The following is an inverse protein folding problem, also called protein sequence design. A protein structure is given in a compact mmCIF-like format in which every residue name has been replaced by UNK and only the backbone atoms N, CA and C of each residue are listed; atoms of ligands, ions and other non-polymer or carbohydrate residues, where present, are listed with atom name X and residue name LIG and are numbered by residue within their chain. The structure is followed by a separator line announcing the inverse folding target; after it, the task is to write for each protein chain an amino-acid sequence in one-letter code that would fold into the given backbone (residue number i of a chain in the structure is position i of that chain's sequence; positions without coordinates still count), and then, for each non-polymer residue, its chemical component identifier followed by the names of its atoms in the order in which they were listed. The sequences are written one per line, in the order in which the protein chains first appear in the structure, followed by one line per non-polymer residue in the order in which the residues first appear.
data_IF_432452202711
#
_entry.id   IF_432452202711
#
_cell.length_a   1.000
_cell.length_b   1.000
_cell.length_c   1.000
_cell.angle_alpha   90.00
_cell.angle_beta   90.00
_cell.angle_gamma   90.00
#
_symmetry.space_group_name_H-M   'P 1'
#
loop_
_entity.id
_entity.type
_entity.pdbx_description
1 polymer ?
#
# COMPACT_ATOMS: atom_id res chain seq x y z
N UNK A 1 -4.40 13.17 -14.10
CA UNK A 1 -3.22 12.03 -13.61
C UNK A 1 -2.46 12.50 -13.05
N UNK A 2 -2.09 11.17 -11.99
CA UNK A 2 -1.02 11.19 -10.86
C UNK A 2 0.09 10.84 -11.73
N UNK A 3 1.07 11.68 -11.72
CA UNK A 3 2.55 10.86 -12.31
C UNK A 3 3.32 11.25 -11.10
N UNK A 4 4.43 10.64 -11.53
CA UNK A 4 5.97 10.72 -10.35
C UNK A 4 5.34 10.86 -9.40
N UNK A 5 4.66 9.33 -8.89
CA UNK A 5 4.09 8.39 -7.88
C UNK A 5 4.56 7.47 -7.18
N UNK A 6 5.61 7.33 -5.81
CA UNK A 6 6.44 6.39 -5.00
C UNK A 6 6.02 5.88 -3.77
N UNK A 7 5.11 4.97 -4.09
CA UNK A 7 4.49 4.29 -2.67
C UNK A 7 5.81 3.30 -1.95
N UNK A 8 6.45 3.55 -0.63
CA UNK A 8 7.43 2.78 -0.22
C UNK A 8 7.22 2.50 1.05
N UNK A 9 7.94 1.55 1.65
CA UNK A 9 8.16 0.92 2.94
C UNK A 9 6.39 0.94 3.45
N UNK A 10 5.51 0.68 3.42
CA UNK A 10 4.10 0.32 3.93
C UNK A 10 4.18 -0.85 4.32
N UNK A 11 3.44 -1.50 5.57
CA UNK A 11 2.32 -2.25 6.02
C UNK A 11 0.85 -1.82 5.60
N UNK A 12 0.33 -3.31 4.57
CA UNK A 12 -0.69 -3.11 4.20
C UNK A 12 -1.30 -4.35 5.01
N UNK A 13 -2.12 -4.02 6.45
CA UNK A 13 -2.78 -6.01 6.67
C UNK A 13 -4.25 -5.82 6.86
N UNK A 14 -4.72 -6.89 6.67
CA UNK A 14 -5.90 -6.80 6.75
C UNK A 14 -7.03 -6.03 6.18
N UNK A 15 -6.23 -5.74 4.99
CA UNK A 15 -7.36 -4.73 3.80
C UNK A 15 -8.29 -5.63 3.53
N UNK A 16 -9.30 -5.47 3.01
CA UNK A 16 -10.58 -6.15 2.28
C UNK A 16 -9.94 -6.33 0.37
N UNK A 17 -9.53 -4.66 0.17
CA UNK A 17 -9.09 -4.62 -1.22
C UNK A 17 -8.33 -3.27 -1.19
N UNK A 18 -7.89 -3.43 -2.36
CA UNK A 18 -6.85 -1.69 -2.97
C UNK A 18 -5.83 -1.87 -1.75
N UNK A 19 -4.81 -3.21 -1.59
CA UNK A 19 -3.48 -3.04 -1.24
C UNK A 19 -2.68 -1.57 -1.89
N UNK A 20 -3.11 -0.75 -2.81
CA UNK A 20 -2.81 0.22 -3.45
C UNK A 20 -3.42 -0.11 -4.64
N UNK A 21 -4.34 1.15 -4.82
CA UNK A 21 -5.21 1.14 -6.27
C UNK A 21 -4.42 2.01 -6.79
N UNK A 22 -3.96 1.72 -8.36
CA UNK A 22 -3.71 2.75 -9.43
C UNK A 22 -4.77 2.84 -10.62
N UNK A 23 -5.42 4.19 -10.41
CA UNK A 23 -6.13 4.33 -11.51
C UNK A 23 -5.76 4.79 -13.01
N UNK A 24 -6.50 4.91 -13.52
CA UNK A 24 -6.00 4.48 -15.23
C UNK A 24 -5.19 5.71 -15.89
N UNK A 25 -3.77 5.75 -16.18
CA UNK A 25 -2.87 6.62 -16.84
C UNK A 25 -2.09 6.93 -15.64
N UNK A 26 -1.86 6.53 -14.91
CA UNK A 26 -1.19 7.00 -13.17
C UNK A 26 0.40 6.34 -13.87
N UNK A 27 1.41 7.36 -13.83
CA UNK A 27 2.69 6.86 -13.44
C UNK A 27 3.41 6.96 -12.06
N UNK A 28 3.42 5.52 -11.98
CA UNK A 28 3.91 5.16 -10.50
C UNK A 28 5.02 4.38 -9.94
N UNK A 29 5.69 4.30 -9.21
CA UNK A 29 6.80 3.07 -8.35
C UNK A 29 6.15 2.92 -7.21
N UNK A 30 6.10 1.11 -7.18
CA UNK A 30 5.71 0.48 -5.18
C UNK A 30 6.65 -0.22 -5.37
N UNK A 31 7.70 0.10 -4.47
CA UNK A 31 8.45 -0.78 -3.96
C UNK A 31 8.94 -0.98 -2.41
N UNK A 32 9.44 -1.77 -2.01
CA UNK A 32 9.21 -2.50 -1.07
C UNK A 32 8.15 -2.00 0.17
N UNK A 33 7.26 -2.41 -0.28
CA UNK A 33 5.90 -2.57 0.77
C UNK A 33 5.47 -3.89 0.88
N UNK A 34 5.22 -4.29 2.56
CA UNK A 34 4.65 -5.83 3.04
C UNK A 34 3.26 -5.52 2.99
N UNK A 35 2.70 -6.16 2.43
CA UNK A 35 1.18 -6.88 2.05
C UNK A 35 1.22 -8.33 2.82
N UNK A 36 0.12 -7.90 4.09
CA UNK A 36 -0.71 -9.01 4.51
C UNK A 36 -1.85 -9.43 4.71
N UNK A 37 -2.25 -10.59 4.65
CA UNK A 37 -3.61 -10.86 4.85
C UNK A 37 -4.65 -10.16 3.47
N UNK A 38 -4.51 -9.81 2.50
CA UNK A 38 -5.42 -9.14 1.52
C UNK A 38 -6.13 -10.19 1.29
N UNK A 39 -7.75 -9.41 1.26
CA UNK A 39 -8.78 -10.23 0.89
C UNK A 39 -9.24 -10.48 -0.77
N UNK A 40 -9.77 -9.32 -0.62
CA UNK A 40 -10.10 -9.54 -2.38
C UNK A 40 -9.29 -9.06 -3.98
N UNK A 41 -8.50 -7.98 -3.06
CA UNK A 41 -7.70 -7.14 -4.54
C UNK A 41 -6.32 -7.20 -3.63
N UNK A 42 -5.45 -7.48 -4.38
CA UNK A 42 -3.76 -7.13 -3.51
C UNK A 42 -3.55 -5.91 -4.28
N UNK A 43 -2.58 -6.07 -5.09
CA UNK A 43 -2.36 -4.62 -5.89
C UNK A 43 -3.51 -4.75 -6.84
N UNK A 44 -3.63 -3.51 -7.40
CA UNK A 44 -5.03 -3.01 -8.44
C UNK A 44 -4.41 -1.79 -9.20
N UNK A 45 -4.63 -2.50 -10.60
CA UNK A 45 -4.55 -1.17 -11.43
C UNK A 45 -6.26 -1.42 -12.15
N UNK A 46 -6.60 0.29 -12.22
CA UNK A 46 -8.27 -0.24 -12.72
C UNK A 46 -8.19 1.11 -13.99
N UNK A 47 -8.92 1.20 -15.07
CA UNK A 47 -9.21 2.49 -15.82
C UNK A 47 -10.76 1.49 -16.53
N UNK A 48 -11.44 2.43 -15.91
CA UNK A 48 -12.94 2.73 -16.26
C UNK A 48 -13.48 3.47 -16.91
N UNK A 49 -13.90 2.75 -18.40
CA UNK A 49 -14.33 4.13 -18.70
C UNK A 49 -15.00 5.12 -19.02
N UNK A 50 -16.27 4.61 -17.68
CA UNK A 50 -16.80 5.82 -17.40
C UNK A 50 -16.69 7.01 -16.49
N UNK A 51 -15.31 6.72 -16.02
CA UNK A 51 -14.70 7.95 -14.97
C UNK A 51 -13.65 8.48 -16.20
N UNK A 52 -13.57 8.12 -17.47
CA UNK A 52 -12.83 9.20 -18.15
C UNK A 52 -13.90 9.59 -19.18
N UNK A 53 -15.04 9.66 -19.37
CA UNK A 53 -15.91 10.84 -19.94
C UNK A 53 -15.71 10.58 -21.64
N UNK A 54 -15.26 11.58 -22.15
CA UNK A 54 -14.81 11.89 -23.32
C UNK A 54 -13.51 11.78 -23.60
N UNK A 55 -12.61 12.25 -22.14
CA UNK A 55 -11.21 12.21 -22.48
C UNK A 55 -10.46 10.72 -23.29
N UNK A 56 -9.60 10.91 -23.89
CA UNK A 56 -8.80 9.97 -24.27
C UNK A 56 -8.11 9.22 -23.56
N UNK A 57 -8.13 7.72 -23.41
CA UNK A 57 -7.47 7.05 -22.06
C UNK A 57 -5.64 7.23 -22.11
N UNK A 58 -5.24 7.13 -21.35
CA UNK A 58 -4.10 7.17 -21.16
C UNK A 58 -3.29 5.68 -20.46
N UNK A 59 -2.49 5.29 -21.20
CA UNK A 59 -1.76 3.78 -20.41
C UNK A 59 -1.25 4.24 -19.55
N UNK A 60 -1.53 3.33 -18.55
CA UNK A 60 -0.78 3.37 -17.18
C UNK A 60 0.87 3.13 -17.51
N UNK A 61 1.34 3.37 -16.41
CA UNK A 61 3.19 2.98 -15.97
C UNK A 61 3.47 2.65 -14.61
N UNK A 62 3.51 1.38 -14.55
CA UNK A 62 3.59 1.00 -13.05
C UNK A 62 5.19 0.07 -12.82
N UNK A 63 6.07 0.30 -12.29
CA UNK A 63 6.92 -0.16 -11.78
C UNK A 63 6.98 -0.81 -10.14
N UNK A 64 6.65 -2.31 -9.92
CA UNK A 64 6.53 -2.85 -9.02
C UNK A 64 7.80 -3.66 -8.66
N UNK A 65 8.62 -3.00 -7.48
CA UNK A 65 9.20 -3.97 -7.22
C UNK A 65 9.92 -3.91 -5.73
N UNK A 66 10.61 -5.40 -5.08
CA UNK A 66 11.03 -5.68 -4.26
C UNK A 66 9.68 -5.50 -3.22
N UNK A 67 8.18 -5.56 -3.30
CA UNK A 67 7.37 -5.85 -2.58
C UNK A 67 7.15 -7.36 -2.17
N UNK A 68 6.71 -7.38 -0.90
CA UNK A 68 6.76 -8.73 -0.05
C UNK A 68 4.87 -9.33 -0.15
N UNK A 69 4.20 -9.85 -0.28
CA UNK A 69 2.81 -10.51 -0.31
C UNK A 69 2.66 -11.95 0.37
N UNK A 70 2.05 -12.04 1.77
CA UNK A 70 2.10 -13.24 2.78
C UNK A 70 0.41 -12.70 2.81
N UNK A 71 -0.07 -13.90 1.96
CA UNK A 71 -1.68 -14.65 2.41
C UNK A 71 -2.07 -14.49 3.40
N UNK A 72 -2.95 -14.83 4.26
CA UNK A 72 -3.62 -14.84 5.41
C UNK A 72 -4.97 -15.53 5.72
N UNK A 73 -5.63 -15.48 6.84
CA UNK A 73 -6.75 -16.63 7.15
C UNK A 73 -8.00 -16.02 6.09
N UNK A 74 -7.84 -14.52 6.00
CA UNK A 74 -9.02 -13.77 4.92
C UNK A 74 -8.62 -14.19 3.24
N UNK A 75 -7.29 -14.30 2.89
CA UNK A 75 -6.83 -14.12 1.80
C UNK A 75 -7.95 -15.28 0.98
N UNK A 76 -8.16 -14.99 -0.35
CA UNK A 76 -9.00 -15.27 -1.09
C UNK A 76 -8.05 -16.51 -1.72
N UNK A 77 -8.48 -18.07 -1.80
CA UNK A 77 -7.41 -18.76 -2.63
C UNK A 77 -6.61 -18.76 -3.93
N UNK A 78 -7.57 -18.28 -4.44
CA UNK A 78 -7.44 -17.55 -5.57
C UNK A 78 -6.83 -16.29 -6.60
N UNK A 79 -6.35 -15.31 -5.15
CA UNK A 79 -5.98 -14.41 -5.15
C UNK A 79 -4.86 -14.16 -6.34
N UNK A 80 -5.02 -13.39 -7.28
CA UNK A 80 -3.67 -12.60 -8.33
C UNK A 80 -2.85 -11.70 -7.09
N UNK A 81 -1.42 -11.49 -7.44
CA UNK A 81 -0.48 -10.48 -6.70
C UNK A 81 -1.31 -9.05 -7.69
N UNK A 82 -0.98 -8.96 -8.83
CA UNK A 82 -1.76 -7.86 -9.44
C UNK A 82 -3.15 -7.95 -10.12
N UNK A 83 -3.95 -7.25 -9.97
CA UNK A 83 -5.27 -7.19 -11.06
C UNK A 83 -5.21 -6.05 -11.77
N UNK A 84 -5.89 -6.15 -12.98
CA UNK A 84 -5.76 -5.36 -13.96
C UNK A 84 -7.46 -5.45 -14.22
N UNK A 85 -8.09 -4.14 -13.91
CA UNK A 85 -8.84 -4.66 -14.00
C UNK A 85 -9.98 -2.98 -15.13
N UNK A 86 -10.81 -3.26 -15.97
CA UNK A 86 -11.33 -1.93 -16.77
C UNK A 86 -10.55 -1.73 -17.98
N UNK A 87 -10.54 -1.10 -18.79
CA UNK A 87 -10.30 -1.33 -20.23
C UNK A 87 -8.89 -0.87 -20.67
N UNK A 88 -8.26 -0.43 -19.80
CA UNK A 88 -6.79 0.47 -19.63
C UNK A 88 -5.68 -0.53 -19.92
N UNK A 89 -4.79 0.26 -20.99
CA UNK A 89 -4.01 -0.38 -21.23
C UNK A 89 -2.68 -0.08 -20.08
N UNK A 90 -1.68 -0.96 -19.98
CA UNK A 90 -1.00 -0.87 -18.96
C UNK A 90 0.49 -1.11 -18.99
N UNK A 91 1.77 -0.63 -19.37
CA UNK A 91 2.68 -0.81 -19.28
C UNK A 91 3.84 -0.96 -17.66
N UNK A 92 4.16 -2.08 -17.49
CA UNK A 92 3.89 -3.16 -16.24
C UNK A 92 6.06 -3.61 -16.65
N UNK A 93 6.45 -2.55 -15.48
CA UNK A 93 8.16 -3.27 -15.11
C UNK A 93 7.54 -4.05 -13.41
N UNK A 94 8.06 -5.61 -13.63
CA UNK A 94 8.64 -6.22 -12.03
C UNK A 94 8.84 -7.03 -11.90
N UNK A 95 9.89 -6.88 -10.80
CA UNK A 95 10.92 -7.65 -10.30
C UNK A 95 10.95 -7.87 -8.91
N UNK A 96 11.16 -9.07 -8.42
CA UNK A 96 11.47 -9.51 -7.32
C UNK A 96 10.04 -9.14 -6.25
N UNK A 97 8.57 -9.50 -6.68
CA UNK A 97 7.96 -9.47 -6.03
C UNK A 97 7.37 -10.72 -5.37
N UNK A 98 8.06 -11.74 -4.19
CA UNK A 98 7.77 -12.84 -3.69
C UNK A 98 5.88 -12.33 -3.42
N UNK A 99 5.41 -13.46 -4.02
CA UNK A 99 3.45 -13.58 -3.76
C UNK A 99 3.35 -15.04 -3.13
N UNK A 100 2.62 -15.29 -1.52
CA UNK A 100 2.56 -16.02 -1.50
C UNK A 100 0.61 -16.39 -0.78
N UNK A 101 0.17 -17.58 -1.04
CA UNK A 101 -0.85 -17.43 -0.63
C UNK A 101 -0.41 -18.09 0.81
N UNK A 102 -1.90 -18.27 1.96
CA UNK A 102 -1.72 -19.20 3.52
C UNK A 102 -0.89 -20.04 3.27
N UNK A 103 -0.93 -20.75 2.00
CA UNK A 103 -0.55 -22.43 2.18
C UNK A 103 1.19 -22.45 1.35
N UNK A 104 1.37 -20.98 1.83
CA UNK A 104 3.33 -20.94 0.99
C UNK A 104 2.93 -20.98 -0.72
N UNK A 105 1.78 -21.29 -1.44
CA UNK A 105 1.76 -21.76 -2.67
C UNK A 105 1.70 -20.01 -3.60
N UNK A 106 2.50 -20.11 -4.51
CA UNK A 106 2.79 -18.66 -5.31
C UNK A 106 1.86 -18.05 -5.57
N UNK A 107 1.05 -17.21 -5.61
CA UNK A 107 0.02 -16.41 -6.32
C UNK A 107 0.04 -16.26 -8.35
N UNK A 108 -0.73 -16.04 -8.57
CA UNK A 108 -0.29 -15.85 -10.12
C UNK A 108 0.02 -14.52 -10.10
N UNK A 109 0.90 -14.21 -10.61
CA UNK A 109 1.53 -12.49 -11.03
C UNK A 109 0.16 -11.80 -11.61
N UNK A 110 -0.88 -11.75 -12.19
CA UNK A 110 -1.66 -11.01 -13.21
C UNK A 110 -3.23 -11.98 -12.92
N UNK A 111 -3.82 -11.09 -12.52
CA UNK A 111 -5.40 -11.42 -13.06
C UNK A 111 -6.32 -10.04 -13.83
N UNK A 112 -7.04 -10.29 -14.62
CA UNK A 112 -7.73 -9.80 -15.58
C UNK A 112 -9.12 -10.03 -15.34
N UNK A 113 -9.82 -8.72 -14.97
CA UNK A 113 -10.94 -8.36 -14.71
C UNK A 113 -11.66 -7.64 -15.56
N UNK A 114 -12.16 -7.85 -17.23
CA UNK A 114 -12.21 -6.60 -17.82
C UNK A 114 -13.02 -7.17 -18.86
N UNK A 115 -13.49 -6.28 -19.60
CA UNK A 115 -14.50 -6.92 -21.02
C UNK A 115 -14.31 -6.64 -21.79
N UNK A 116 -13.09 -5.88 -22.27
CA UNK A 116 -11.91 -5.80 -23.21
C UNK A 116 -10.60 -6.40 -22.56
N UNK A 117 -9.91 -7.12 -23.31
CA UNK A 117 -8.79 -7.51 -22.74
C UNK A 117 -7.60 -6.08 -22.98
N UNK A 118 -7.16 -6.03 -21.78
CA UNK A 118 -6.50 -4.76 -21.99
C UNK A 118 -4.78 -5.22 -22.17
N UNK A 119 -4.17 -4.23 -23.66
CA UNK A 119 -2.97 -4.65 -23.65
C UNK A 119 -1.40 -4.62 -21.80
N UNK A 120 -0.98 -5.54 -21.48
CA UNK A 120 -0.07 -5.77 -20.71
C UNK A 120 1.12 -5.51 -21.53
N UNK A 121 2.07 -4.41 -21.59
CA UNK A 121 3.39 -4.58 -22.50
C UNK A 121 4.61 -5.04 -21.39
N UNK A 122 5.16 -5.49 -21.02
CA UNK A 122 6.26 -6.00 -20.02
C UNK A 122 7.49 -5.01 -20.14
N UNK A 123 8.13 -4.22 -19.91
CA UNK A 123 9.03 -3.35 -19.61
C UNK A 123 10.36 -3.79 -19.32
N UNK A 124 11.71 -3.97 -19.97
CA UNK A 124 13.10 -4.39 -19.06
C UNK A 124 13.56 -3.43 -18.52
N UNK A 125 12.96 -2.20 -18.15
CA UNK A 125 13.02 -1.19 -17.18
C UNK A 125 12.09 0.12 -16.89
N UNK A 126 12.56 0.13 -15.54
CA UNK A 126 11.31 1.39 -14.71
C UNK A 126 11.28 2.62 -15.88
N UNK A 127 10.31 3.12 -16.19
CA UNK A 127 9.76 4.70 -16.99
C UNK A 127 10.16 5.70 -16.17
N UNK A 128 10.47 5.66 -14.86
CA UNK A 128 9.43 6.60 -14.25
C UNK A 128 10.54 6.28 -12.71
N UNK A 129 12.10 5.39 -12.59
CA UNK A 129 12.85 5.75 -11.26
C UNK A 129 13.17 6.51 -10.76
N UNK A 130 12.73 7.56 -9.21
CA UNK A 130 12.96 7.79 -8.71
C UNK A 130 14.43 8.35 -8.55
N UNK A 131 15.38 8.78 -8.88
CA UNK A 131 16.46 9.44 -9.11
C UNK A 131 16.98 9.52 -7.93
N UNK A 132 18.20 8.26 -7.64
CA UNK A 132 18.69 8.16 -6.18
C UNK A 132 18.49 7.23 -5.02
N UNK A 133 17.09 6.93 -5.68
CA UNK A 133 15.89 6.01 -4.70
C UNK A 133 16.89 4.27 -5.11
N UNK A 134 17.16 3.76 -3.86
CA UNK A 134 17.83 2.53 -3.84
C UNK A 134 16.40 1.45 -3.71
N UNK A 135 15.86 0.55 -3.80
CA UNK A 135 15.59 -0.37 -3.21
C UNK A 135 16.21 -1.56 -2.84
N UNK A 136 15.60 -2.34 -2.02
CA UNK A 136 16.15 -3.59 -1.11
C UNK A 136 15.63 -4.44 -1.62
N UNK A 137 16.59 -5.22 -1.45
CA UNK A 137 16.39 -7.05 -1.72
C UNK A 137 14.67 -7.20 -0.88
N UNK A 138 14.19 -7.98 -1.63
CA UNK A 138 12.45 -8.49 -0.92
C UNK A 138 12.86 -9.28 0.22
N UNK A 139 14.12 -10.17 0.20
CA UNK A 139 14.34 -11.17 1.79
C UNK A 139 14.92 -9.90 2.62
N UNK A 140 14.65 -8.71 2.48
CA UNK A 140 14.79 -7.42 3.35
C UNK A 140 13.73 -7.13 4.07
N UNK A 141 12.43 -6.97 3.41
CA UNK A 141 11.37 -5.87 3.22
C UNK A 141 10.39 -6.32 4.69
N UNK A 142 10.23 -7.31 4.92
CA UNK A 142 9.34 -8.19 5.71
C UNK A 142 9.89 -7.57 6.99
N UNK A 143 11.36 -8.05 7.62
CA UNK A 143 12.01 -7.32 8.75
C UNK A 143 11.95 -6.03 8.47
N UNK A 144 12.33 -5.30 7.62
CA UNK A 144 12.45 -3.95 7.48
C UNK A 144 11.19 -2.48 7.83
N UNK A 145 10.23 -3.93 7.35
CA UNK A 145 9.02 -2.58 7.26
C UNK A 145 8.49 -3.01 8.59
N UNK A 146 8.29 -4.31 9.17
CA UNK A 146 7.81 -4.55 10.72
C UNK A 146 8.33 -3.65 11.38
N UNK A 147 9.57 -3.31 11.50
CA UNK A 147 10.74 -2.44 12.31
C UNK A 147 9.98 -1.04 12.24
N UNK A 148 10.13 -0.36 10.69
CA UNK A 148 10.17 0.76 10.58
C UNK A 148 8.42 1.77 10.32
N UNK A 149 7.51 0.55 10.09
CA UNK A 149 6.38 1.30 9.16
C UNK A 149 5.19 1.50 10.69
N UNK A 150 4.70 2.65 10.21
CA UNK A 150 3.49 3.37 11.42
C UNK A 150 4.55 4.43 11.03
N UNK A 151 3.73 5.79 12.29
CA UNK A 151 3.36 7.27 12.10
C UNK A 151 5.00 7.15 13.73
N UNK A 152 4.71 6.33 14.43
CA UNK A 152 5.78 5.92 15.50
C UNK A 152 6.06 4.62 15.78
N UNK A 153 6.68 4.05 15.07
CA UNK A 153 7.51 2.97 15.42
C UNK A 153 8.34 3.03 16.65
N UNK A 154 8.54 3.79 17.07
CA UNK A 154 9.29 3.67 18.36
C UNK A 154 8.28 3.77 20.13
N UNK A 155 7.03 4.08 19.28
CA UNK A 155 5.79 4.51 20.52
C UNK A 155 4.44 4.26 20.03
N UNK A 156 4.54 3.05 19.06
CA UNK A 156 3.29 2.46 18.95
C UNK A 156 2.36 1.90 19.73
N UNK A 157 0.89 2.36 19.92
CA UNK A 157 -0.19 2.02 20.41
C UNK A 157 -0.69 0.45 20.47
N UNK A 158 -1.66 0.01 21.21
CA UNK A 158 -1.79 -1.60 21.09
C UNK A 158 -2.85 -1.78 19.88
N UNK A 159 -2.76 -0.84 19.26
CA UNK A 159 -3.63 -1.58 17.68
C UNK A 159 -2.64 -1.94 16.71
N UNK A 160 -1.43 -1.02 16.53
CA UNK A 160 -0.38 -0.97 16.01
C UNK A 160 0.66 -2.55 16.55
N UNK A 161 0.47 -2.36 17.91
CA UNK A 161 1.04 -3.80 18.40
C UNK A 161 0.23 -5.25 17.66
N UNK A 162 -1.19 -4.92 17.80
CA UNK A 162 -1.84 -6.43 17.60
C UNK A 162 -1.68 -6.30 16.46
N UNK A 163 -1.46 -5.53 15.54
CA UNK A 163 -1.64 -5.82 13.48
C UNK A 163 -0.30 -6.27 13.48
N UNK A 164 0.90 -5.49 13.90
CA UNK A 164 2.44 -6.18 13.93
C UNK A 164 2.57 -7.52 14.51
N UNK A 165 1.65 -8.23 15.71
CA UNK A 165 1.73 -9.66 16.24
C UNK A 165 1.20 -10.37 15.38
N UNK A 166 -0.01 -10.21 14.94
CA UNK A 166 -1.21 -11.05 13.88
C UNK A 166 -0.24 -11.06 12.38
N UNK A 167 0.51 -10.10 11.88
CA UNK A 167 1.82 -10.25 10.69
C UNK A 167 2.49 -11.48 11.29
N UNK A 168 3.45 -11.65 12.31
CA UNK A 168 4.55 -11.75 12.71
C UNK A 168 3.91 -13.62 13.23
N UNK A 169 2.66 -13.40 13.03
CA UNK A 169 2.39 -15.17 13.61
C UNK A 169 0.92 -15.64 12.52
N UNK A 170 1.39 -14.88 11.44
CA UNK A 170 0.11 -15.67 10.65
C UNK A 170 -1.06 -15.31 10.97
N UNK A 171 -1.99 -14.84 12.06
CA UNK A 171 -2.88 -14.76 12.49
C UNK A 171 -3.78 -13.77 12.06
N UNK A 172 -4.90 -13.10 12.45
CA UNK A 172 -5.63 -12.41 12.22
C UNK A 172 -6.81 -12.18 10.93
N UNK A 173 -7.69 -11.28 11.31
CA UNK A 173 -8.88 -11.38 10.01
C UNK A 173 -9.33 -10.02 9.91
N UNK A 174 -9.79 -9.91 7.81
CA UNK A 174 -10.65 -8.48 8.11
C UNK A 174 -11.78 -8.56 8.93
N UNK A 175 -11.97 -7.09 9.19
CA UNK A 175 -13.06 -7.00 10.09
C UNK A 175 -14.22 -6.38 9.37
N UNK A 176 -15.09 -6.28 9.59
CA UNK A 176 -16.50 -5.16 9.54
C UNK A 176 -16.76 -4.12 10.68
N UNK A 177 -15.93 -4.56 11.61
CA UNK A 177 -16.63 -3.84 13.31
C UNK A 177 -15.38 -3.82 13.89
N UNK A 178 -15.37 -2.57 14.45
CA UNK A 178 -13.93 -2.32 15.01
C UNK A 178 -13.98 -2.85 16.73
N UNK A 179 -14.84 -3.39 16.60
CA UNK A 179 -15.82 -3.81 18.03
C UNK A 179 -15.38 -5.01 18.30
N UNK A 180 -14.85 -6.09 16.90
CA UNK A 180 -14.16 -7.64 16.98
C UNK A 180 -13.29 -7.77 17.34
N UNK A 181 -12.08 -6.28 17.78
CA UNK A 181 -11.12 -6.39 18.02
C UNK A 181 -11.10 -5.06 19.18
N UNK A 182 -11.91 -4.88 20.11
CA UNK A 182 -11.72 -4.27 20.83
C UNK A 182 -12.05 -3.20 21.19
N UNK A 183 -12.47 -2.37 19.82
CA UNK A 183 -12.72 -1.04 19.44
C UNK A 183 -11.44 -0.17 19.36
N UNK A 184 -12.05 0.86 19.49
CA UNK A 184 -10.66 2.43 19.08
C UNK A 184 -10.38 2.45 20.66
N UNK A 185 -9.11 2.88 20.63
CA UNK A 185 -8.35 3.32 21.57
C UNK A 185 -8.78 4.14 22.35
N UNK A 186 -9.16 4.49 23.95
CA UNK A 186 -9.46 5.13 24.50
C UNK A 186 -8.47 6.18 24.84
N UNK A 187 -8.22 7.30 24.28
CA UNK A 187 -7.23 8.17 24.43
C UNK A 187 -8.07 9.36 25.21
N UNK A 188 -6.65 9.71 26.53
CA UNK A 188 -6.80 10.51 27.43
C UNK A 188 -7.18 11.88 26.23
N UNK A 189 -8.09 12.88 26.28
CA UNK A 189 -8.64 14.12 25.70
C UNK A 189 -7.39 14.97 26.83
N UNK A 190 -6.46 15.21 25.91
CA UNK A 190 -5.34 16.65 26.18
C UNK A 190 -5.74 17.87 25.60
N UNK A 191 -6.44 18.53 26.22
CA UNK A 191 -6.97 19.91 26.05
C UNK A 191 -5.85 20.96 26.53
N UNK A 192 -4.78 20.89 25.93
CA UNK A 192 -4.06 22.46 25.98
C UNK A 192 -4.34 23.31 25.01
N UNK A 193 -4.64 24.11 25.44
CA UNK A 193 -5.40 25.62 25.08
C UNK A 193 -4.21 26.30 24.52
N UNK A 194 -4.96 26.33 22.93
CA UNK A 194 -3.78 27.03 22.27
C UNK A 194 -4.05 28.82 22.59
N UNK A 195 -2.70 29.26 22.53
CA UNK A 195 -2.70 30.76 22.66
C UNK A 195 -1.53 30.97 21.72
N UNK A 196 -2.60 32.18 20.63
CA UNK A 196 -1.57 32.53 19.78
C UNK A 196 -0.25 33.16 19.97
N UNK A 197 -0.80 34.08 20.84
CA UNK A 197 0.25 35.23 21.25
C UNK A 197 2.22 34.56 21.61
N UNK A 198 2.04 32.66 21.83
CA UNK A 198 3.37 32.21 22.10
C UNK A 198 3.64 31.48 21.11
N UNK A 199 2.64 31.73 19.74
CA UNK A 199 3.66 31.72 18.67
C UNK A 199 3.94 32.08 17.53
N UNK A 200 4.61 31.74 16.96
CA UNK A 200 5.16 32.22 15.19
C UNK A 200 4.55 32.09 14.61
N UNK A 201 2.92 32.25 14.06
CA UNK A 201 2.38 31.69 13.34
C UNK A 201 3.15 31.40 11.24
N UNK A 202 3.81 32.39 11.46
CA UNK A 202 4.74 32.10 10.11
C UNK A 202 5.39 31.30 9.59
N UNK A 203 6.51 30.58 11.08
CA UNK A 203 6.96 29.59 11.41
C UNK A 203 6.56 28.21 12.03
N UNK A 204 5.15 28.48 12.22
CA UNK A 204 4.57 26.90 13.29
C UNK A 204 5.71 26.57 14.51
N UNK A 205 6.46 28.18 14.98
CA UNK A 205 7.54 27.41 16.30
C UNK A 205 6.92 28.40 17.34
N UNK A 206 7.00 27.73 18.71
CA UNK A 206 6.94 28.38 19.55
C UNK A 206 7.79 29.08 20.13
N UNK A 207 7.34 30.50 20.52
CA UNK A 207 8.33 32.05 21.09
C UNK A 207 9.20 31.24 21.80
N UNK A 208 8.87 30.56 22.94
CA UNK A 208 9.85 30.07 24.05
C UNK A 208 10.78 28.63 23.65
N UNK A 209 10.96 28.57 22.14
CA UNK A 209 11.90 27.49 22.29
C UNK A 209 10.87 25.86 22.28
N UNK A 210 10.33 25.78 23.25
CA UNK A 210 9.73 24.73 24.15
C UNK A 210 9.14 23.66 22.59
N UNK A 211 9.50 22.72 22.34
CA UNK A 211 8.74 21.64 21.67
C UNK A 211 7.26 22.01 21.36
N UNK A 212 7.04 21.57 19.86
CA UNK A 212 5.56 21.76 19.38
C UNK A 212 5.28 20.60 19.89
#
# INVERSE_FOLDING_TARGET
NATQVLIVGNLYAHDYERNQLFKGGVHAVSANNLIYNPGNRCMHYALNASEWGAHPWQVGQLSIVGNVVRGGPSTRADLPFLIVEGQGDLDLYALDNPARHADERAMQEIGIISDREPKIRRLSASPHWPAGFRVRPSSEVEAWVMAEAGARPWARDAVDRRVLQEVRTGTGRIIDDEGEVGGYPVMAQTRRPFVEADWNLASLTRKDGAPS
#
